data_IF_370376620690
#
_entry.id   IF_370376620690
#
_cell.length_a   1.000
_cell.length_b   1.000
_cell.length_c   1.000
_cell.angle_alpha   90.00
_cell.angle_beta   90.00
_cell.angle_gamma   90.00
#
_symmetry.space_group_name_H-M   'P 1'
#
loop_
_entity.id
_entity.type
_entity.pdbx_description
1 polymer ?
#
# COMPACT_ATOMS: atom_id res chain seq x y z
N UNK A 1 -1.56 18.20 -6.88
CA UNK A 1 -0.71 17.13 -7.40
C UNK A 1 -0.86 15.64 -7.15
N UNK A 2 -0.81 14.62 -7.42
CA UNK A 2 -1.23 13.29 -7.26
C UNK A 2 -2.37 12.82 -8.08
N UNK A 3 -2.86 13.00 -9.12
CA UNK A 3 -3.90 13.08 -10.00
C UNK A 3 -3.81 12.96 -11.34
N UNK A 4 -2.77 13.00 -11.97
CA UNK A 4 -2.32 12.48 -13.11
C UNK A 4 -1.85 11.50 -13.18
N UNK A 5 -1.80 11.02 -14.20
CA UNK A 5 -1.09 9.84 -14.70
C UNK A 5 0.86 9.98 -14.39
N UNK A 6 0.99 9.06 -13.83
CA UNK A 6 2.05 8.46 -13.15
C UNK A 6 2.81 9.54 -12.21
N UNK A 7 1.76 10.17 -11.38
CA UNK A 7 2.04 11.37 -10.24
C UNK A 7 1.99 10.46 -9.03
N UNK A 8 2.88 9.02 -8.85
CA UNK A 8 3.15 8.38 -7.53
C UNK A 8 4.51 8.33 -7.30
N UNK A 9 5.19 8.73 -6.09
CA UNK A 9 6.26 8.16 -5.88
C UNK A 9 6.15 7.76 -4.48
N UNK A 10 7.68 6.85 -4.28
CA UNK A 10 7.72 6.73 -2.77
C UNK A 10 9.34 7.31 -2.49
N UNK A 11 9.65 7.60 -1.10
CA UNK A 11 10.33 8.66 -1.19
C UNK A 11 10.70 8.46 0.30
N UNK A 12 12.24 7.23 0.24
CA UNK A 12 13.01 6.59 1.72
C UNK A 12 14.13 7.73 2.13
N UNK A 13 13.84 8.21 3.37
CA UNK A 13 14.55 9.17 4.11
C UNK A 13 15.60 8.61 4.82
N UNK A 14 17.01 9.25 5.28
CA UNK A 14 17.69 9.14 6.01
C UNK A 14 17.59 10.12 7.07
N UNK A 15 18.80 10.01 8.17
CA UNK A 15 19.13 11.86 8.99
C UNK A 15 19.11 12.79 7.74
N UNK A 16 19.69 12.31 6.99
CA UNK A 16 21.10 13.54 6.12
C UNK A 16 19.98 14.11 4.87
N UNK A 17 19.21 13.34 4.57
CA UNK A 17 18.42 13.87 3.14
C UNK A 17 17.39 12.78 2.61
N UNK A 18 17.66 12.66 0.79
CA UNK A 18 16.76 11.51 0.19
C UNK A 18 17.49 10.59 0.10
N UNK A 19 17.29 9.34 0.45
CA UNK A 19 17.88 8.30 0.09
C UNK A 19 17.69 7.55 -0.86
N UNK A 20 16.71 7.54 -1.29
CA UNK A 20 15.94 6.92 -2.66
C UNK A 20 14.91 7.56 -3.07
N UNK A 21 14.19 7.62 -4.36
CA UNK A 21 12.82 8.13 -5.10
C UNK A 21 12.58 6.66 -5.75
N UNK A 22 11.47 6.33 -5.37
CA UNK A 22 10.71 5.01 -6.43
C UNK A 22 9.30 5.96 -7.62
N UNK A 23 9.46 6.14 -8.83
CA UNK A 23 8.40 6.92 -9.05
C UNK A 23 7.48 5.95 -9.91
N UNK A 24 6.26 6.21 -10.11
CA UNK A 24 5.23 5.09 -11.18
C UNK A 24 5.53 5.63 -12.23
N UNK A 25 5.34 4.95 -13.40
CA UNK A 25 5.99 4.78 -14.42
C UNK A 25 5.06 4.04 -15.61
N UNK A 26 5.34 4.32 -16.75
CA UNK A 26 4.12 3.47 -17.71
C UNK A 26 4.56 1.67 -17.60
N UNK A 27 5.63 1.46 -17.41
CA UNK A 27 6.13 0.36 -16.95
C UNK A 27 5.82 -0.36 -15.73
N UNK A 28 5.44 0.49 -14.45
CA UNK A 28 5.28 0.09 -13.30
C UNK A 28 4.19 1.10 -13.08
N UNK A 29 2.97 0.67 -13.05
CA UNK A 29 2.01 1.47 -12.56
C UNK A 29 1.51 1.33 -11.20
N UNK A 30 2.23 0.71 -10.10
CA UNK A 30 1.57 0.71 -8.58
C UNK A 30 3.41 0.41 -7.67
N UNK A 31 3.27 1.00 -6.45
CA UNK A 31 4.56 1.08 -5.61
C UNK A 31 3.67 0.70 -4.38
N UNK A 32 5.09 -0.13 -3.97
CA UNK A 32 4.91 -1.16 -2.53
C UNK A 32 5.78 -0.40 -1.45
N UNK A 33 5.41 -0.04 -0.70
CA UNK A 33 6.70 -0.02 0.47
C UNK A 33 6.00 -0.72 1.89
N UNK A 34 6.81 -0.98 2.51
CA UNK A 34 6.83 -1.38 3.82
C UNK A 34 7.54 -0.59 5.07
N UNK A 35 8.19 -1.62 5.96
CA UNK A 35 9.16 -1.06 6.94
C UNK A 35 10.55 -1.03 6.72
N UNK A 36 10.94 -1.70 5.07
CA UNK A 36 12.57 -1.96 4.82
C UNK A 36 12.63 -1.44 3.22
N UNK A 37 14.34 -1.37 3.45
CA UNK A 37 14.35 -0.85 2.08
C UNK A 37 14.44 -1.76 1.25
N UNK A 38 13.12 -1.64 0.34
CA UNK A 38 13.15 -3.23 -0.63
C UNK A 38 14.16 -2.41 -1.90
N UNK A 39 13.91 -1.66 -2.04
CA UNK A 39 14.89 -0.74 -3.40
C UNK A 39 16.34 -1.18 -3.34
N UNK A 40 16.95 -1.95 -2.19
CA UNK A 40 18.20 -2.29 -1.97
C UNK A 40 18.16 -3.77 -1.83
N UNK A 41 17.46 -4.18 -0.76
CA UNK A 41 17.08 -5.78 -0.72
C UNK A 41 15.59 -6.29 -0.85
N UNK A 42 15.49 -6.09 -1.96
CA UNK A 42 14.00 -6.55 -2.65
C UNK A 42 13.05 -6.96 -1.67
N UNK A 43 11.77 -7.54 -1.83
CA UNK A 43 10.40 -7.53 -1.35
C UNK A 43 10.66 -8.70 -1.04
N UNK A 44 9.83 -8.71 0.60
CA UNK A 44 9.60 -10.24 0.96
C UNK A 44 8.31 -9.90 1.62
N UNK A 45 8.07 -10.92 2.14
CA UNK A 45 6.91 -10.95 3.51
C UNK A 45 5.52 -10.40 3.15
N UNK A 46 5.57 -9.13 3.80
CA UNK A 46 4.17 -8.60 3.28
C UNK A 46 4.23 -7.79 1.84
N UNK A 47 5.68 -7.16 1.54
CA UNK A 47 5.80 -6.53 0.28
C UNK A 47 5.03 -7.55 -1.05
N UNK A 48 5.63 -8.94 -0.61
CA UNK A 48 6.30 -9.84 -1.80
C UNK A 48 4.40 -10.35 -1.97
N UNK A 49 3.99 -10.77 -0.90
CA UNK A 49 2.81 -10.97 -0.81
C UNK A 49 1.20 -9.85 -1.43
N UNK A 50 1.54 -8.67 -1.16
CA UNK A 50 0.72 -7.21 -1.69
C UNK A 50 1.26 -7.19 -3.09
N UNK A 51 2.03 -7.47 -3.24
CA UNK A 51 2.91 -7.64 -5.10
C UNK A 51 2.26 -8.62 -5.46
N UNK A 52 2.29 -9.87 -5.34
CA UNK A 52 1.34 -10.82 -6.04
C UNK A 52 0.19 -10.92 -6.13
N UNK A 53 -0.31 -10.27 -4.90
CA UNK A 53 -2.12 -9.62 -4.99
C UNK A 53 -1.97 -8.76 -6.32
N UNK A 54 -1.81 -8.04 -6.00
CA UNK A 54 -2.04 -6.49 -6.98
C UNK A 54 -1.73 -7.20 -8.74
N UNK A 55 -0.27 -7.71 -8.56
CA UNK A 55 -0.63 -8.77 -10.19
C UNK A 55 -1.48 -9.22 -10.72
N UNK A 56 -2.00 -10.41 -9.09
CA UNK A 56 -2.91 -11.47 -9.71
C UNK A 56 -4.27 -10.78 -10.24
N UNK A 57 -4.71 -9.54 -9.47
CA UNK A 57 -5.99 -8.83 -10.17
C UNK A 57 -5.43 -8.06 -11.40
N UNK A 58 -4.42 -7.42 -11.54
CA UNK A 58 -4.19 -6.50 -12.61
C UNK A 58 -4.51 -5.26 -12.50
N UNK A 59 -3.71 -4.55 -13.55
CA UNK A 59 -4.03 -2.78 -13.86
C UNK A 59 -5.78 -2.44 -13.88
N UNK A 60 -6.39 -3.78 -15.10
CA UNK A 60 -7.45 -3.09 -15.56
C UNK A 60 -8.51 -3.29 -14.42
N UNK A 61 -8.38 -4.22 -13.17
CA UNK A 61 -9.71 -4.51 -12.60
C UNK A 61 -8.93 -3.83 -11.52
N UNK A 62 -8.14 -3.21 -10.79
CA UNK A 62 -7.64 -2.60 -9.59
C UNK A 62 -8.32 -1.43 -9.69
N UNK A 63 -9.18 -1.13 -8.26
CA UNK A 63 -10.04 -0.14 -7.97
C UNK A 63 -10.16 -0.10 -6.57
N UNK A 64 -10.31 0.80 -5.66
CA UNK A 64 -10.60 0.98 -4.55
C UNK A 64 -10.59 -0.10 -3.46
N UNK A 65 -11.38 -0.69 -3.89
CA UNK A 65 -12.11 -2.24 -3.34
C UNK A 65 -11.54 -3.07 -3.37
N UNK A 66 -10.48 -2.75 -4.62
CA UNK A 66 -9.67 -4.45 -4.97
C UNK A 66 -8.37 -3.80 -3.71
N UNK A 67 -8.48 -2.73 -3.80
CA UNK A 67 -7.02 -2.07 -2.80
C UNK A 67 -6.86 -2.17 -1.18
N UNK A 68 -8.14 -1.96 -0.59
CA UNK A 68 -8.59 -2.05 0.50
C UNK A 68 -8.80 -3.67 0.79
N UNK A 69 -9.41 -4.85 -0.52
CA UNK A 69 -9.44 -6.14 -0.01
C UNK A 69 -7.85 -6.82 0.11
N UNK A 70 -6.97 -5.95 -0.84
CA UNK A 70 -5.57 -6.74 -0.66
C UNK A 70 -4.59 -6.26 0.79
N UNK A 71 -5.34 -5.05 1.35
CA UNK A 71 -4.57 -4.42 2.42
C UNK A 71 -5.31 -5.19 3.36
N UNK A 72 -6.35 -5.97 3.70
CA UNK A 72 -6.92 -7.02 4.76
C UNK A 72 -6.68 -8.44 4.53
N UNK A 73 -5.58 -8.64 3.05
CA UNK A 73 -5.06 -10.22 3.39
C UNK A 73 -4.25 -10.41 4.19
N UNK A 74 -4.18 -11.47 4.78
CA UNK A 74 -2.70 -12.17 5.55
C UNK A 74 -1.95 -12.46 4.32
N UNK A 75 -0.20 -11.70 5.25
CA UNK A 75 0.34 -11.19 6.36
C UNK A 75 0.38 -9.29 6.00
N UNK A 76 -0.33 -9.04 5.20
CA UNK A 76 -0.50 -7.26 5.31
C UNK A 76 -1.60 -6.95 6.27
N UNK A 77 -2.69 -7.52 6.34
CA UNK A 77 -3.05 -7.78 7.80
C UNK A 77 -2.65 -8.72 8.44
N UNK A 78 -2.77 -8.09 10.26
CA UNK A 78 -1.85 -9.49 11.09
C UNK A 78 -2.11 -8.84 12.37
N UNK A 79 -1.91 -9.00 13.55
CA UNK A 79 -2.29 -9.01 14.97
C UNK A 79 -1.51 -7.22 15.79
N UNK A 80 -0.72 -6.50 14.50
CA UNK A 80 -0.20 -5.37 14.50
C UNK A 80 -0.83 -4.30 14.07
N UNK A 81 -1.88 -4.55 12.74
CA UNK A 81 -3.11 -4.15 12.59
C UNK A 81 -3.88 -3.53 13.03
N UNK A 82 -3.98 -1.73 13.12
CA UNK A 82 -5.32 -0.88 13.64
C UNK A 82 -6.17 -0.88 12.38
N UNK A 83 -5.69 -0.50 11.36
CA UNK A 83 -7.23 0.30 10.41
C UNK A 83 -6.29 -0.22 9.04
N UNK A 84 -7.17 -0.09 8.23
CA UNK A 84 -6.72 -0.37 7.19
C UNK A 84 -7.53 0.97 6.37
N UNK A 85 -6.40 1.63 5.12
CA UNK A 85 -7.10 2.50 4.60
C UNK A 85 -7.28 2.65 2.90
N UNK A 86 -7.82 3.21 2.30
CA UNK A 86 -7.76 3.36 0.74
C UNK A 86 -8.44 4.97 0.71
N UNK A 87 -7.81 5.56 -0.58
CA UNK A 87 -7.77 6.88 -0.77
C UNK A 87 -7.84 6.77 -2.32
N UNK A 88 -8.45 8.05 -2.94
CA UNK A 88 -8.75 8.60 -3.97
C UNK A 88 -8.36 9.76 -4.71
N UNK A 89 -7.36 10.41 -4.33
CA UNK A 89 -7.09 12.04 -4.79
C UNK A 89 -8.00 12.83 -5.65
N UNK A 90 -8.56 11.92 -6.52
CA UNK A 90 -9.63 12.19 -8.03
C UNK A 90 -10.30 12.65 -7.47
N UNK A 91 -10.98 11.71 -6.09
CA UNK A 91 -12.65 11.99 -5.82
C UNK A 91 -13.22 13.14 -4.48
N UNK A 92 -14.05 13.80 -4.91
CA UNK A 92 -14.42 14.83 -3.90
C UNK A 92 -14.87 14.70 -3.17
N UNK A 93 -15.05 13.26 -3.15
CA UNK A 93 -16.23 12.38 -1.69
C UNK A 93 -15.45 11.34 -1.60
N UNK A 94 -13.96 11.24 -1.76
CA UNK A 94 -13.25 9.51 -1.58
C UNK A 94 -14.04 8.73 -0.97
N UNK A 95 -14.64 7.51 -0.79
CA UNK A 95 -15.50 7.02 -0.09
C UNK A 95 -13.43 6.44 1.16
N UNK A 96 -13.39 7.01 1.89
CA UNK A 96 -13.07 7.04 3.01
C UNK A 96 -12.73 5.54 3.76
N UNK A 97 -12.53 4.34 3.06
CA UNK A 97 -12.42 3.50 3.52
C UNK A 97 -11.53 3.18 4.91
N UNK A 98 -11.86 3.64 5.89
CA UNK A 98 -11.53 3.23 6.90
C UNK A 98 -11.81 2.81 7.99
N UNK A 99 -11.34 1.41 8.41
CA UNK A 99 -12.12 0.42 9.09
C UNK A 99 -11.09 0.10 10.82
N UNK A 100 -11.03 0.07 11.75
CA UNK A 100 -10.33 -0.44 12.81
C UNK A 100 -10.74 -1.99 12.30
N UNK A 101 -9.59 -3.11 12.50
CA UNK A 101 -9.50 -4.11 11.95
C UNK A 101 -10.36 -4.80 13.68
N UNK A 102 -11.40 -5.34 13.46
CA UNK A 102 -12.07 -5.86 14.54
C UNK A 102 -11.17 -7.81 14.28
N UNK A 103 -10.20 -8.08 15.34
CA UNK A 103 -9.53 -9.08 15.40
C UNK A 103 -8.40 -8.85 16.03
N UNK A 104 -7.93 -8.08 16.46
CA UNK A 104 -6.28 -7.90 16.99
C UNK A 104 -5.96 -7.71 18.33
N UNK A 105 -7.36 -7.63 19.07
CA UNK A 105 -7.07 -7.10 20.29
C UNK A 105 -7.90 -7.93 21.37
N UNK A 106 -7.16 -9.26 21.98
CA UNK A 106 -8.17 -9.66 22.80
C UNK A 106 -8.27 -9.17 24.09
N UNK A 107 -9.36 -8.33 24.21
CA UNK A 107 -9.39 -7.47 25.70
C UNK A 107 -8.78 -8.79 26.99
N UNK A 108 -7.86 -8.69 27.88
CA UNK A 108 -7.65 -9.14 28.59
C UNK A 108 -8.21 -8.64 29.62
N UNK A 109 -9.66 -9.31 30.28
CA UNK A 109 -10.49 -9.59 31.25
C UNK A 109 -9.97 -9.67 32.18
#
# INVERSE_FOLDING_TARGET
SGIQGNEGVVITRDNFGVAHVDHLSKDNWYLVQTNRDHWDQGCNTRCAALTEHIEEIGHENFDLDALYNVLNMEPNLNEESLYAAAFSAQMENSPFFCQLVEGSIPFVQ
#
